data_IF_638728458941
#
_entry.id   IF_638728458941
#
_cell.length_a   1.000
_cell.length_b   1.000
_cell.length_c   1.000
_cell.angle_alpha   90.00
_cell.angle_beta   90.00
_cell.angle_gamma   90.00
#
_symmetry.space_group_name_H-M   'P 1'
#
loop_
_entity.id
_entity.type
_entity.pdbx_description
1 polymer ?
#
# COMPACT_ATOMS: atom_id res chain seq x y z
N UNK A 1 -7.30 -8.82 10.37
CA UNK A 1 -6.91 -9.97 10.50
C UNK A 1 -8.23 -10.55 9.38
N UNK A 2 -7.15 -10.66 8.19
CA UNK A 2 -8.16 -11.77 7.22
C UNK A 2 -8.56 -13.27 7.54
N UNK A 3 -9.68 -13.50 7.75
CA UNK A 3 -10.10 -14.84 8.16
C UNK A 3 -9.48 -16.19 7.51
N UNK A 4 -9.30 -15.49 6.44
CA UNK A 4 -8.19 -17.00 5.69
C UNK A 4 -6.89 -17.28 6.29
N UNK A 5 -5.95 -16.35 6.97
CA UNK A 5 -4.27 -16.23 7.34
C UNK A 5 -3.33 -16.26 6.52
N UNK A 6 -4.05 -15.69 5.27
CA UNK A 6 -3.54 -15.54 4.31
C UNK A 6 -3.33 -14.25 3.37
N UNK A 7 -2.60 -13.22 3.01
CA UNK A 7 -2.56 -11.91 2.73
C UNK A 7 -2.09 -11.79 1.41
N UNK A 8 -3.69 -11.83 0.51
CA UNK A 8 -3.45 -11.80 -0.87
C UNK A 8 -3.71 -10.06 -1.23
N UNK A 9 -2.71 -9.69 -1.92
CA UNK A 9 -2.77 -8.47 -2.54
C UNK A 9 -3.64 -8.19 -3.85
N UNK A 10 -4.87 -7.74 -3.67
CA UNK A 10 -5.69 -7.08 -5.01
C UNK A 10 -5.89 -5.54 -5.60
N UNK A 11 -4.60 -5.32 -5.00
CA UNK A 11 -5.00 -3.77 -5.57
C UNK A 11 -3.01 -3.12 -5.62
N UNK A 12 -2.62 -2.52 -6.79
CA UNK A 12 -1.39 -2.21 -6.64
C UNK A 12 -0.81 -1.09 -7.35
N UNK A 13 -0.46 0.16 -6.90
CA UNK A 13 0.12 1.03 -8.10
C UNK A 13 1.31 1.57 -8.33
N UNK A 14 1.84 1.62 -9.09
CA UNK A 14 3.11 1.73 -9.23
C UNK A 14 3.29 3.40 -9.85
N UNK A 15 3.94 4.62 -9.52
CA UNK A 15 3.83 5.18 -9.64
C UNK A 15 5.29 5.90 -10.42
N UNK A 16 5.08 7.02 -11.64
CA UNK A 16 6.62 7.42 -11.79
C UNK A 16 6.03 8.93 -11.86
N UNK A 17 7.32 10.02 -12.09
CA UNK A 17 7.06 11.14 -12.31
C UNK A 17 5.71 11.49 -13.01
N UNK A 18 5.57 10.78 -14.28
CA UNK A 18 4.91 11.80 -15.34
C UNK A 18 3.71 10.07 -15.60
N UNK A 19 2.97 10.12 -14.72
CA UNK A 19 1.93 9.05 -14.92
C UNK A 19 2.47 7.38 -13.96
N UNK A 20 1.44 6.59 -13.36
CA UNK A 20 1.23 5.72 -12.47
C UNK A 20 0.29 4.61 -13.67
N UNK A 21 0.75 3.37 -13.14
CA UNK A 21 0.33 1.36 -14.01
C UNK A 21 -0.37 1.00 -12.84
N UNK A 22 -1.52 0.85 -12.51
CA UNK A 22 -2.45 -0.32 -11.47
C UNK A 22 -2.62 -1.26 -12.18
N UNK A 23 -2.47 -2.09 -11.14
CA UNK A 23 -2.75 -3.81 -11.07
C UNK A 23 -3.39 -3.92 -10.07
N UNK A 24 -4.68 -5.00 -10.78
CA UNK A 24 -5.98 -5.26 -10.30
C UNK A 24 -6.16 -6.45 -10.07
N UNK A 25 -6.84 -7.42 -9.23
CA UNK A 25 -7.40 -8.75 -9.21
C UNK A 25 -6.48 -9.51 -8.62
N UNK A 26 -7.14 -11.04 -8.70
CA UNK A 26 -6.50 -11.91 -7.76
C UNK A 26 -4.98 -12.30 -8.33
N UNK A 27 -4.68 -11.55 -9.68
CA UNK A 27 -3.44 -12.00 -10.01
C UNK A 27 -2.15 -10.50 -9.92
N UNK A 28 -2.99 -9.98 -9.32
CA UNK A 28 -1.92 -8.41 -9.01
C UNK A 28 -0.53 -8.54 -8.72
N UNK A 29 -0.34 -9.36 -7.67
CA UNK A 29 1.23 -9.45 -7.30
C UNK A 29 2.23 -10.10 -8.16
N UNK A 30 1.30 -11.06 -9.05
CA UNK A 30 1.71 -11.40 -10.63
C UNK A 30 2.40 -10.47 -11.70
N UNK A 31 1.18 -9.75 -12.10
CA UNK A 31 1.42 -8.73 -13.20
C UNK A 31 2.12 -7.22 -12.75
N UNK A 32 2.35 -7.16 -11.23
CA UNK A 32 3.43 -6.10 -10.69
C UNK A 32 4.35 -6.41 -10.82
N UNK A 33 4.60 -7.65 -10.21
CA UNK A 33 6.24 -8.24 -10.49
C UNK A 33 6.79 -8.43 -12.28
N UNK A 34 6.14 -8.86 -12.61
CA UNK A 34 6.52 -8.74 -14.28
C UNK A 34 6.82 -7.72 -14.68
N UNK A 35 6.07 -7.08 -14.46
CA UNK A 35 5.95 -5.78 -15.10
C UNK A 35 7.27 -4.75 -14.29
N UNK A 36 7.47 -4.94 -13.45
CA UNK A 36 8.59 -4.10 -12.29
C UNK A 36 9.64 -4.80 -12.74
N UNK A 37 10.05 -6.26 -12.86
CA UNK A 37 11.38 -6.65 -13.00
C UNK A 37 11.75 -6.73 -15.48
N UNK A 38 10.40 -6.28 -15.56
CA UNK A 38 11.13 -6.18 -17.05
C UNK A 38 12.19 -4.83 -17.49
N UNK A 39 12.84 -5.59 -18.60
CA UNK A 39 14.03 -4.37 -18.90
C UNK A 39 13.61 -3.29 -18.88
N UNK A 40 12.38 -3.04 -18.63
CA UNK A 40 11.91 -1.15 -18.97
C UNK A 40 12.42 -0.63 -17.97
N UNK A 41 12.45 -1.52 -16.51
CA UNK A 41 12.95 -0.88 -15.44
C UNK A 41 14.30 -0.83 -14.59
N UNK A 42 15.01 -1.90 -15.78
CA UNK A 42 16.84 -2.07 -15.75
C UNK A 42 17.15 -0.79 -15.17
N UNK A 43 18.07 -1.19 -13.81
CA UNK A 43 18.66 0.15 -12.77
C UNK A 43 17.73 0.75 -12.21
N UNK A 44 16.44 0.58 -12.26
CA UNK A 44 15.45 1.64 -11.33
C UNK A 44 15.67 1.48 -9.93
N UNK A 45 15.02 2.45 -9.24
CA UNK A 45 15.21 2.32 -7.60
C UNK A 45 13.66 2.72 -7.63
N UNK A 46 12.77 1.69 -6.82
CA UNK A 46 11.90 1.52 -6.67
C UNK A 46 11.69 2.01 -4.79
N UNK A 47 10.72 2.52 -4.28
CA UNK A 47 10.62 3.54 -3.33
C UNK A 47 9.28 3.08 -3.11
N UNK A 48 9.56 2.74 -1.44
CA UNK A 48 8.04 2.06 -0.62
C UNK A 48 7.96 2.81 0.56
N UNK A 49 7.49 3.47 1.14
CA UNK A 49 6.98 3.97 2.38
C UNK A 49 6.58 3.44 3.39
N UNK A 50 7.96 2.89 4.26
CA UNK A 50 7.91 1.77 5.44
C UNK A 50 7.75 0.05 4.46
N UNK A 51 8.75 -0.06 3.71
CA UNK A 51 8.96 -1.37 3.03
C UNK A 51 9.41 -2.52 4.50
N UNK A 52 10.53 -1.81 5.13
CA UNK A 52 11.44 -2.78 5.76
C UNK A 52 10.40 -3.15 6.89
N UNK A 53 8.83 -2.77 7.36
CA UNK A 53 7.68 -3.15 8.10
C UNK A 53 6.87 -4.32 7.37
N UNK A 54 6.68 -4.26 5.82
CA UNK A 54 5.81 -4.53 5.57
C UNK A 54 6.15 -5.53 4.17
N UNK A 55 6.35 -4.58 2.97
CA UNK A 55 6.36 -5.41 1.55
C UNK A 55 7.91 -6.20 1.22
N UNK A 56 8.91 -5.49 1.85
CA UNK A 56 10.08 -5.89 1.70
C UNK A 56 10.05 -8.00 1.75
N UNK A 57 9.38 -7.90 3.24
CA UNK A 57 9.27 -8.97 3.17
C UNK A 57 8.71 -10.35 1.98
N UNK A 58 7.50 -9.65 1.38
CA UNK A 58 6.86 -10.16 -0.10
C UNK A 58 8.02 -10.50 -0.81
N UNK A 59 8.56 -8.90 -1.08
CA UNK A 59 9.74 -9.10 -2.34
C UNK A 59 10.40 -9.95 -2.17
N UNK A 60 11.44 -10.15 -1.05
CA UNK A 60 12.27 -11.09 -0.79
C UNK A 60 11.89 -12.20 -1.09
N UNK A 61 10.55 -13.00 -0.92
CA UNK A 61 9.79 -14.10 -0.68
C UNK A 61 9.44 -14.50 -2.20
N UNK A 62 9.03 -13.83 -2.94
CA UNK A 62 9.05 -13.64 -4.47
C UNK A 62 10.29 -13.57 -5.26
N UNK A 63 11.55 -12.70 -4.73
CA UNK A 63 12.67 -12.79 -5.49
C UNK A 63 13.27 -14.82 -5.17
N UNK A 64 13.11 -15.12 -4.10
CA UNK A 64 14.00 -16.39 -3.65
C UNK A 64 13.32 -17.98 -4.32
N UNK A 65 11.91 -17.52 -4.18
CA UNK A 65 10.96 -18.71 -5.25
C UNK A 65 11.21 -18.77 -6.57
N UNK A 66 11.55 -17.76 -6.73
CA UNK A 66 12.13 -17.66 -8.39
C UNK A 66 13.64 -18.09 -8.53
N UNK A 67 14.00 -18.56 -7.58
CA UNK A 67 15.83 -18.39 -7.45
C UNK A 67 16.61 -17.74 -7.39
N UNK A 68 16.12 -16.74 -7.78
CA UNK A 68 16.97 -15.39 -7.53
C UNK A 68 17.64 -14.92 -6.13
N UNK A 69 18.87 -14.69 -5.76
CA UNK A 69 20.04 -14.40 -4.77
C UNK A 69 19.50 -12.48 -5.07
N UNK A 70 19.12 -12.23 -4.22
CA UNK A 70 19.16 -10.44 -4.13
C UNK A 70 20.13 -10.32 -2.92
N UNK A 71 20.98 -9.35 -3.68
CA UNK A 71 21.69 -8.46 -2.30
C UNK A 71 20.82 -7.60 -1.44
N UNK A 72 21.05 -7.49 -0.07
CA UNK A 72 20.09 -6.81 1.46
C UNK A 72 20.78 -6.71 1.95
N UNK A 73 20.28 -5.06 2.50
CA UNK A 73 20.47 -4.64 3.24
C UNK A 73 19.90 -4.53 4.89
N UNK A 74 20.41 -5.50 5.84
CA UNK A 74 19.42 -5.22 6.87
C UNK A 74 19.33 -4.06 8.21
N UNK A 75 18.60 -3.71 9.23
CA UNK A 75 19.33 -3.27 10.09
C UNK A 75 18.44 -4.04 11.36
N UNK A 76 19.23 -5.04 12.00
CA UNK A 76 18.44 -6.36 12.29
C UNK A 76 18.02 -7.00 11.43
N UNK A 77 16.73 -6.91 12.57
CA UNK A 77 16.04 -8.20 11.18
C UNK A 77 15.16 -7.17 10.44
N UNK A 78 14.64 -6.06 10.02
CA UNK A 78 14.23 -4.98 9.02
C UNK A 78 15.07 -4.55 7.82
N UNK A 79 14.92 -5.31 7.00
CA UNK A 79 15.52 -5.19 5.60
C UNK A 79 15.04 -3.73 5.17
N UNK A 80 15.94 -3.04 4.86
CA UNK A 80 16.34 -1.60 4.64
C UNK A 80 16.54 -1.37 3.14
N UNK A 81 17.26 -2.00 2.30
CA UNK A 81 17.37 -1.96 0.62
C UNK A 81 17.43 -3.63 0.45
N UNK A 82 16.72 -3.94 -1.12
CA UNK A 82 17.14 -5.12 -1.78
C UNK A 82 17.35 -4.91 -3.12
N UNK A 83 18.38 -5.20 -3.60
CA UNK A 83 19.22 -5.43 -4.58
C UNK A 83 19.05 -6.49 -5.87
N UNK A 84 18.66 -6.40 -7.07
CA UNK A 84 18.62 -7.62 -8.00
C UNK A 84 19.60 -7.68 -8.88
N UNK A 85 21.08 -8.10 -8.85
CA UNK A 85 22.13 -7.74 -9.17
C UNK A 85 21.88 -8.05 -10.69
N UNK A 86 21.03 -9.17 -11.54
CA UNK A 86 20.76 -9.27 -12.50
C UNK A 86 19.91 -7.86 -13.71
N UNK A 87 19.26 -7.09 -12.88
CA UNK A 87 18.17 -6.34 -13.50
C UNK A 87 18.47 -5.31 -13.27
N UNK A 88 19.64 -4.86 -12.17
CA UNK A 88 20.15 -3.52 -11.02
C UNK A 88 18.95 -3.14 -10.72
N UNK A 89 17.95 -3.42 -10.48
CA UNK A 89 16.86 -2.85 -9.86
C UNK A 89 17.04 -2.55 -7.91
N UNK A 90 16.87 -1.66 -7.75
CA UNK A 90 17.05 -1.46 -6.38
C UNK A 90 15.76 -1.07 -5.60
N UNK A 91 15.18 -1.48 -4.24
CA UNK A 91 14.33 -1.09 -3.40
C UNK A 91 14.56 -0.49 -2.10
N UNK A 92 14.13 0.40 -1.67
CA UNK A 92 14.82 1.28 -0.75
C UNK A 92 13.57 1.69 -0.20
N UNK A 93 13.62 1.73 1.39
CA UNK A 93 12.27 2.13 2.21
C UNK A 93 12.53 3.81 2.75
N UNK A 94 12.01 4.19 2.16
CA UNK A 94 11.69 5.93 2.41
C UNK A 94 11.35 6.05 3.94
N UNK A 95 11.37 5.13 4.35
CA UNK A 95 10.98 5.54 6.48
C UNK A 95 12.53 5.88 6.65
N UNK A 96 13.91 5.37 5.89
CA UNK A 96 14.92 5.42 6.34
C UNK A 96 15.30 7.11 6.19
N UNK A 97 14.48 7.69 5.61
CA UNK A 97 14.99 9.19 4.94
C UNK A 97 14.00 10.57 6.29
N UNK A 98 12.48 9.99 5.68
CA UNK A 98 11.42 10.75 6.00
C UNK A 98 10.82 9.50 6.87
N UNK A 99 10.78 10.02 8.47
CA UNK A 99 10.73 9.00 9.59
C UNK A 99 9.29 9.57 9.99
N UNK A 100 8.57 10.03 9.70
CA UNK A 100 7.23 10.19 9.25
C UNK A 100 5.95 9.66 9.11
N UNK A 101 4.88 9.31 9.39
CA UNK A 101 4.31 8.48 8.73
C UNK A 101 3.68 9.42 7.30
N UNK A 102 2.92 8.45 6.92
CA UNK A 102 2.25 8.99 5.20
C UNK A 102 1.22 10.16 5.38
N UNK A 103 0.78 9.88 6.36
CA UNK A 103 -0.45 10.74 6.91
C UNK A 103 0.10 12.00 7.16
N UNK A 104 1.51 12.16 7.88
CA UNK A 104 1.70 13.56 8.22
C UNK A 104 2.62 14.38 7.22
N UNK A 105 2.47 13.59 5.86
CA UNK A 105 3.29 14.15 4.67
C UNK A 105 2.76 15.76 4.52
N UNK A 106 1.15 15.29 4.03
CA UNK A 106 1.03 17.51 3.76
C UNK A 106 1.52 18.53 4.90
N UNK A 107 1.31 18.24 6.24
CA UNK A 107 2.16 18.65 7.37
C UNK A 107 3.71 18.92 6.63
N UNK A 108 4.02 18.17 6.76
CA UNK A 108 5.80 17.96 6.78
C UNK A 108 6.30 18.84 5.39
N UNK A 109 5.09 18.82 4.54
CA UNK A 109 6.28 19.53 3.11
C UNK A 109 4.90 20.70 2.82
N UNK A 110 4.20 21.41 4.08
CA UNK A 110 3.43 22.29 3.56
C UNK A 110 2.42 22.13 2.56
N UNK A 111 1.88 20.88 1.91
CA UNK A 111 0.87 20.68 0.97
C UNK A 111 -0.10 21.27 1.75
N UNK A 112 -1.59 21.85 1.60
CA UNK A 112 -2.89 22.22 1.58
C UNK A 112 -3.40 21.17 1.22
N UNK A 113 -3.24 19.65 0.75
CA UNK A 113 -3.45 18.48 0.02
C UNK A 113 -4.55 17.65 1.01
N UNK A 114 -5.32 17.23 0.74
CA UNK A 114 -6.31 16.81 1.72
C UNK A 114 -5.78 15.33 2.65
N UNK A 115 -5.91 15.35 3.79
CA UNK A 115 -5.72 14.15 4.73
C UNK A 115 -6.01 13.08 4.39
N UNK A 116 -4.52 12.09 4.40
CA UNK A 116 -5.30 10.69 4.27
C UNK A 116 -6.90 9.56 4.73
N UNK A 117 -7.50 9.59 3.30
CA UNK A 117 -8.62 8.60 3.34
C UNK A 117 -8.75 7.82 4.45
N UNK A 118 -10.19 7.24 5.27
CA UNK A 118 -10.18 6.48 6.02
C UNK A 118 -10.89 5.37 4.80
N UNK A 119 -10.20 4.21 4.86
CA UNK A 119 -10.84 2.84 3.57
C UNK A 119 -10.88 2.04 4.85
N UNK A 120 -12.26 0.86 4.77
CA UNK A 120 -12.77 0.07 5.23
C UNK A 120 -12.04 -0.54 4.82
N UNK A 121 -11.11 -1.16 5.63
CA UNK A 121 -9.66 -2.50 5.24
C UNK A 121 -10.50 -4.14 5.43
N UNK A 122 -11.67 -4.21 6.52
CA UNK A 122 -12.23 -5.43 6.65
C UNK A 122 -13.34 -5.73 5.42
N UNK A 123 -14.03 -4.38 5.03
CA UNK A 123 -14.74 -4.55 3.60
C UNK A 123 -14.16 -4.99 1.96
N UNK A 124 -13.00 -4.63 2.13
CA UNK A 124 -11.52 -5.33 0.93
C UNK A 124 -11.92 -7.10 1.05
N UNK A 125 -13.26 -7.75 0.40
CA UNK A 125 -13.34 -8.70 0.37
C UNK A 125 -13.89 -9.07 -1.32
N UNK A 126 -13.41 -10.24 -2.01
CA UNK A 126 -14.00 -10.36 -3.27
C UNK A 126 -15.46 -10.04 -3.42
N UNK A 127 -16.13 -10.88 -2.72
CA UNK A 127 -17.93 -10.32 -2.94
C UNK A 127 -18.04 -8.47 -2.78
N UNK A 128 -17.07 -7.82 -2.54
CA UNK A 128 -17.07 -6.63 -1.94
C UNK A 128 -16.73 -5.85 -3.46
N UNK A 129 -15.88 -6.37 -4.24
CA UNK A 129 -15.26 -5.81 -5.07
C UNK A 129 -15.84 -4.58 -6.12
N UNK A 130 -17.07 -4.97 -6.52
CA UNK A 130 -18.33 -4.11 -7.37
C UNK A 130 -18.92 -3.79 -6.26
N UNK A 131 -19.05 -3.66 -5.21
CA UNK A 131 -19.90 -2.82 -4.24
C UNK A 131 -20.02 -1.22 -4.75
N UNK A 132 -21.64 -0.90 -4.71
CA UNK A 132 -21.86 0.59 -5.02
C UNK A 132 -22.84 0.56 -4.24
N UNK A 133 -22.84 1.79 -2.98
CA UNK A 133 -23.89 1.72 -1.80
C UNK A 133 -23.87 2.52 -0.76
N UNK A 134 -24.22 2.69 0.16
CA UNK A 134 -23.82 3.21 0.89
C UNK A 134 -22.85 2.93 2.29
N UNK A 135 -22.14 3.75 2.94
CA UNK A 135 -21.16 3.51 3.70
C UNK A 135 -20.92 2.52 4.43
N UNK A 136 -20.23 1.65 4.51
CA UNK A 136 -19.97 0.09 5.40
C UNK A 136 -19.39 0.60 6.18
N UNK A 137 -20.28 0.21 7.49
CA UNK A 137 -20.18 0.08 8.88
C UNK A 137 -18.63 0.84 9.53
N UNK A 138 -19.23 1.10 10.87
CA UNK A 138 -17.76 1.74 11.40
C UNK A 138 -16.25 0.38 12.00
N UNK A 139 -17.34 -0.71 12.17
CA UNK A 139 -16.54 -1.76 12.05
C UNK A 139 -15.49 -2.27 11.30
N UNK A 140 -15.54 -1.85 10.04
CA UNK A 140 -14.53 -2.81 8.70
C UNK A 140 -13.74 -1.54 8.87
N UNK A 141 -13.36 -0.70 9.41
CA UNK A 141 -12.89 0.79 9.42
C UNK A 141 -11.51 0.33 10.38
N UNK A 142 -11.65 -0.96 11.14
CA UNK A 142 -10.74 -1.02 12.07
C UNK A 142 -10.21 0.15 13.10
N UNK A 143 -11.77 0.72 13.97
CA UNK A 143 -11.25 2.08 14.96
C UNK A 143 -10.53 1.59 15.81
N UNK A 144 -10.24 0.40 16.59
CA UNK A 144 -9.35 -0.50 17.53
C UNK A 144 -8.05 0.14 17.11
N UNK A 145 -7.44 0.04 16.38
CA UNK A 145 -6.37 0.71 16.18
C UNK A 145 -6.06 2.00 15.95
N UNK A 146 -6.73 2.81 15.95
CA UNK A 146 -6.78 3.76 15.94
C UNK A 146 -6.09 4.54 17.42
N UNK A 147 -5.83 5.68 17.60
CA UNK A 147 -5.04 6.37 18.60
C UNK A 147 -6.77 6.94 19.05
N UNK A 148 -6.87 7.63 20.39
CA UNK A 148 -7.53 8.70 20.71
C UNK A 148 -8.11 9.42 20.12
N UNK A 149 -7.13 10.64 19.50
CA UNK A 149 -7.74 11.66 18.19
C UNK A 149 -7.93 11.33 17.34
N UNK A 150 -6.96 10.32 16.53
CA UNK A 150 -7.32 10.07 15.17
C UNK A 150 -9.11 8.98 15.35
N UNK A 151 -8.74 8.48 15.84
CA UNK A 151 -10.43 7.62 16.23
C UNK A 151 -11.36 8.92 16.31
N UNK A 152 -11.26 9.96 17.32
CA UNK A 152 -12.43 10.77 17.20
C UNK A 152 -12.48 11.94 15.46
N UNK A 153 -11.44 12.27 14.84
CA UNK A 153 -11.61 12.51 13.56
C UNK A 153 -11.94 11.46 12.77
N UNK A 154 -11.94 10.10 12.67
CA UNK A 154 -12.66 9.50 11.96
C UNK A 154 -14.29 8.90 12.61
N UNK A 155 -14.48 8.96 13.31
CA UNK A 155 -16.07 9.32 13.89
C UNK A 155 -16.82 10.52 13.14
N UNK A 156 -15.90 11.71 13.34
CA UNK A 156 -16.41 13.03 12.98
C UNK A 156 -16.89 12.96 11.17
N UNK A 157 -15.54 12.16 10.37
CA UNK A 157 -15.56 12.15 9.20
C UNK A 157 -16.82 10.99 8.58
N UNK A 158 -16.72 9.97 9.64
CA UNK A 158 -17.99 9.03 9.59
C UNK A 158 -19.26 9.15 9.29
N UNK A 159 -19.91 10.12 10.78
CA UNK A 159 -20.99 10.67 10.65
C UNK A 159 -21.45 12.16 9.45
N UNK A 160 -20.46 12.41 9.01
CA UNK A 160 -20.72 13.44 7.67
C UNK A 160 -20.91 13.07 6.56
N UNK A 161 -20.26 11.45 6.17
CA UNK A 161 -19.73 11.19 4.94
C UNK A 161 -20.89 9.66 5.26
N UNK A 162 -21.60 9.06 5.92
CA UNK A 162 -22.24 8.03 6.42
C UNK A 162 -23.66 8.29 5.15
N UNK A 163 -24.25 9.21 4.72
CA UNK A 163 -25.21 9.55 3.76
C UNK A 163 -25.06 10.14 2.23
N UNK A 164 -23.67 9.73 2.41
CA UNK A 164 -22.61 10.27 0.93
C UNK A 164 -22.61 8.54 0.32
N UNK A 165 -22.99 8.56 -1.36
CA UNK A 165 -22.56 7.01 -1.96
C UNK A 165 -21.21 6.76 -1.97
N UNK A 166 -20.87 5.57 -2.05
CA UNK A 166 -19.75 4.98 -1.39
C UNK A 166 -19.44 3.73 -2.31
N UNK A 167 -18.75 4.20 -3.81
CA UNK A 167 -18.26 3.21 -4.42
C UNK A 167 -16.55 2.82 -3.80
N UNK A 168 -16.26 1.38 -4.02
CA UNK A 168 -15.87 0.63 -3.52
C UNK A 168 -14.72 0.55 -4.30
N UNK A 169 -14.85 0.60 -5.18
CA UNK A 169 -13.34 0.55 -6.14
C UNK A 169 -13.02 2.19 -6.12
N UNK A 170 -13.57 2.77 -6.56
CA UNK A 170 -13.14 4.71 -6.77
C UNK A 170 -12.12 4.61 -5.26
N UNK A 171 -12.93 4.41 -3.78
CA UNK A 171 -12.35 4.26 -2.68
C UNK A 171 -11.22 3.92 -2.65
N UNK A 172 -11.27 2.56 -3.07
CA UNK A 172 -9.78 1.55 -2.62
C UNK A 172 -8.80 2.14 -4.06
N UNK A 173 -8.71 2.89 -5.49
CA UNK A 173 -8.15 3.40 -6.33
C UNK A 173 -7.62 4.79 -5.68
N UNK A 174 -8.60 6.13 -4.70
CA UNK A 174 -7.89 7.03 -4.14
C UNK A 174 -7.54 6.98 -2.44
N UNK A 175 -7.72 5.47 -2.16
CA UNK A 175 -6.61 5.03 -1.11
C UNK A 175 -5.26 4.95 -1.08
N UNK A 176 -5.11 4.04 -2.51
CA UNK A 176 -3.68 3.92 -3.06
C UNK A 176 -2.88 4.45 -3.63
N UNK A 177 -3.44 6.18 -4.01
CA UNK A 177 -3.15 7.04 -4.36
C UNK A 177 -2.46 8.32 -3.47
#
# INVERSE_FOLDING_TARGET
>A
MQETGEHIVNFAVLQYFGGEVVFEGKDTVKKFYEFLFSRRHEGYTAIAHNLKGYDGQFILAHLLTQGIKPQIITSGSKIMSIEVSSCKIRFIDSLNFLTTPLSNFPKTFGLEELTKRYFPHLYNTEENQAYVGTLPGITYYVPNFMNTAEREKFMNWYEERKEQPFDFREELYEYCK
#
